data_IF_121726372022
#
_entry.id   IF_121726372022
#
_cell.length_a   1.000
_cell.length_b   1.000
_cell.length_c   1.000
_cell.angle_alpha   90.00
_cell.angle_beta   90.00
_cell.angle_gamma   90.00
#
_symmetry.space_group_name_H-M   'P 1'
#
loop_
_entity.id
_entity.type
_entity.pdbx_description
1 polymer ?
#
# COMPACT_ATOMS: atom_id res chain seq x y z
N UNK A 1 -7.33 -18.33 -3.91
CA UNK A 1 -6.28 -17.78 -2.70
C UNK A 1 -5.63 -16.69 -2.60
N UNK A 2 -5.86 -15.90 -2.27
CA UNK A 2 -5.28 -14.41 -2.29
C UNK A 2 -3.67 -14.40 -1.94
N UNK A 3 -3.23 -15.33 -3.15
CA UNK A 3 -1.34 -15.62 -2.83
C UNK A 3 -0.72 -15.04 -3.31
N UNK A 4 -0.86 -13.63 -3.40
CA UNK A 4 0.38 -13.13 -3.84
C UNK A 4 0.18 -11.51 -2.76
N UNK A 5 1.01 -12.03 -1.73
CA UNK A 5 1.58 -11.05 -0.71
C UNK A 5 2.80 -10.26 -1.91
N UNK A 6 2.47 -9.47 -2.94
CA UNK A 6 2.76 -9.03 -3.85
C UNK A 6 3.33 -7.67 -3.11
N UNK A 7 4.45 -7.25 -3.23
CA UNK A 7 4.88 -5.66 -2.87
C UNK A 7 4.19 -4.93 -3.98
N UNK A 8 3.79 -3.94 -3.71
CA UNK A 8 3.23 -2.95 -4.81
C UNK A 8 3.33 -1.33 -4.41
N UNK A 9 4.08 -0.58 -5.36
CA UNK A 9 4.83 0.54 -4.99
C UNK A 9 2.97 1.27 -4.27
N UNK A 10 3.82 2.40 -3.31
CA UNK A 10 2.48 3.16 -2.60
C UNK A 10 1.53 4.63 -3.90
N UNK A 11 2.56 4.44 -4.83
CA UNK A 11 1.85 5.21 -6.42
C UNK A 11 0.49 4.65 -6.88
N UNK A 12 1.20 3.29 -6.85
CA UNK A 12 0.18 2.36 -7.86
C UNK A 12 -1.25 1.76 -6.80
N UNK A 13 -0.63 1.84 -5.65
CA UNK A 13 -2.27 1.93 -4.58
C UNK A 13 -2.65 2.96 -4.74
N UNK A 14 -2.18 4.44 -4.36
CA UNK A 14 -3.06 5.22 -4.21
C UNK A 14 -3.85 5.27 -5.90
N UNK A 15 -3.13 5.26 -6.93
CA UNK A 15 -3.98 5.20 -8.26
C UNK A 15 -5.31 4.28 -8.45
N UNK A 16 -4.76 3.11 -8.38
CA UNK A 16 -5.94 2.16 -7.88
C UNK A 16 -6.90 2.37 -6.62
N UNK A 17 -6.48 2.90 -5.55
CA UNK A 17 -7.53 3.56 -4.92
C UNK A 17 -8.90 4.60 -5.61
N UNK A 18 -7.92 5.34 -6.18
CA UNK A 18 -8.46 6.70 -6.48
C UNK A 18 -9.45 5.97 -7.76
N UNK A 19 -9.23 5.49 -8.70
CA UNK A 19 -9.97 4.91 -9.50
C UNK A 19 -11.61 3.57 -9.13
N UNK A 20 -11.35 3.52 -7.97
CA UNK A 20 -12.33 3.05 -7.10
C UNK A 20 -12.91 4.11 -6.14
N UNK A 21 -12.56 5.43 -6.62
CA UNK A 21 -13.67 6.73 -5.92
C UNK A 21 -13.02 6.55 -4.40
N UNK A 22 -11.87 6.28 -3.92
CA UNK A 22 -11.16 5.99 -2.51
C UNK A 22 -10.63 7.52 -2.36
N UNK A 23 -10.92 8.26 -1.43
CA UNK A 23 -10.04 9.28 -1.16
C UNK A 23 -8.25 8.95 -0.56
N UNK A 24 -7.50 9.92 -0.85
CA UNK A 24 -6.10 9.88 -0.26
C UNK A 24 -6.28 9.80 1.12
N UNK A 25 -7.21 10.63 1.83
CA UNK A 25 -7.35 10.87 3.10
C UNK A 25 -7.67 9.49 3.51
N UNK A 26 -8.52 8.79 2.97
CA UNK A 26 -8.95 7.49 3.81
C UNK A 26 -7.93 6.38 3.40
N UNK A 27 -7.20 6.08 2.35
CA UNK A 27 -6.38 5.40 2.10
C UNK A 27 -5.09 5.61 3.21
N UNK A 28 -4.80 7.10 3.63
CA UNK A 28 -4.36 7.12 4.80
C UNK A 28 -4.61 6.44 5.93
N UNK A 29 -6.09 6.84 6.28
CA UNK A 29 -6.59 6.74 7.33
C UNK A 29 -6.52 4.51 7.66
N UNK A 30 -6.86 3.95 6.59
CA UNK A 30 -6.69 2.84 6.30
C UNK A 30 -5.32 2.23 6.65
N UNK A 31 -3.74 2.78 6.22
CA UNK A 31 -2.73 2.08 6.49
C UNK A 31 -2.41 2.55 7.81
N UNK A 32 -3.10 3.92 7.87
CA UNK A 32 -2.57 4.05 9.37
C UNK A 32 -3.30 2.43 10.54
N UNK A 33 -4.21 2.32 10.01
CA UNK A 33 -5.34 1.22 10.91
C UNK A 33 -4.28 0.04 11.09
N UNK A 34 -4.02 -0.45 9.60
CA UNK A 34 -3.11 -1.66 9.14
C UNK A 34 -1.61 -1.07 9.38
N UNK A 35 -1.14 -0.41 9.97
CA UNK A 35 0.76 -0.41 10.60
C UNK A 35 0.99 -1.45 11.12
N UNK A 36 0.41 -2.74 11.89
CA UNK A 36 0.35 -3.34 12.49
C UNK A 36 0.63 -5.08 11.30
N UNK A 37 0.13 -4.83 10.24
CA UNK A 37 -0.05 -5.77 9.46
C UNK A 37 0.78 -5.71 8.15
N UNK A 38 1.29 -4.30 7.86
CA UNK A 38 2.13 -3.61 6.40
C UNK A 38 3.44 -3.48 6.91
N UNK A 39 4.25 -3.73 5.86
CA UNK A 39 5.46 -3.72 6.43
C UNK A 39 6.13 -2.51 5.15
N UNK A 40 6.53 -1.75 5.23
CA UNK A 40 7.34 -0.15 4.49
C UNK A 40 8.48 -0.55 4.29
N UNK A 41 8.67 -0.73 2.39
CA UNK A 41 10.24 -0.66 2.02
C UNK A 41 10.63 0.70 0.81
N UNK A 42 11.46 0.95 1.01
CA UNK A 42 12.29 1.49 -0.12
C UNK A 42 13.25 1.26 -0.83
N UNK A 43 12.89 1.67 -2.04
CA UNK A 43 13.40 0.75 -3.04
C UNK A 43 15.12 1.65 -3.34
N UNK A 44 16.44 0.97 -3.83
CA UNK A 44 17.18 1.65 -4.68
C UNK A 44 16.81 3.11 -5.61
N UNK A 45 15.71 3.34 -6.39
CA UNK A 45 15.00 4.48 -6.89
C UNK A 45 14.32 5.26 -6.02
N UNK A 46 14.54 5.28 -4.35
CA UNK A 46 13.39 5.58 -3.45
C UNK A 46 12.21 5.78 -3.64
N UNK A 47 11.85 4.87 -4.52
CA UNK A 47 10.17 4.48 -4.36
C UNK A 47 9.44 3.74 -3.72
N UNK A 48 8.40 4.18 -2.30
CA UNK A 48 7.95 3.86 -1.59
C UNK A 48 6.99 2.51 -1.95
N UNK A 49 7.42 1.02 -1.47
CA UNK A 49 6.10 0.60 -1.86
C UNK A 49 5.67 -0.47 -0.28
N UNK A 50 4.82 -1.20 -0.77
CA UNK A 50 4.12 -1.75 0.75
C UNK A 50 3.84 -3.19 0.32
N UNK A 51 3.91 -3.43 1.63
CA UNK A 51 3.61 -5.69 1.51
C UNK A 51 2.72 -5.82 2.84
N UNK A 52 1.76 -6.81 2.57
CA UNK A 52 1.66 -7.64 4.08
C UNK A 52 2.60 -8.23 4.51
N UNK A 53 2.97 -8.41 5.81
CA UNK A 53 3.74 -9.17 6.76
C UNK A 53 3.34 -10.10 6.87
N UNK A 54 3.76 -11.28 6.93
CA UNK A 54 3.74 -12.50 7.76
C UNK A 54 3.03 -12.70 8.63
#
# INVERSE_FOLDING_TARGET
MLADKKEISIRELDEKAKEQGISGRTMRDVRSRMKNELEYRVNEKQENSIRLKE
#
